data_IF_882713344139
#
_entry.id   IF_882713344139
#
_cell.length_a   1.000
_cell.length_b   1.000
_cell.length_c   1.000
_cell.angle_alpha   90.00
_cell.angle_beta   90.00
_cell.angle_gamma   90.00
#
_symmetry.space_group_name_H-M   'P 1'
#
loop_
_entity.id
_entity.type
_entity.pdbx_description
1 polymer ?
#
# COMPACT_ATOMS: atom_id res chain seq x y z
N UNK A 1 3.24 1.67 -16.34
CA UNK A 1 2.69 2.58 -15.63
C UNK A 1 3.50 4.28 -15.39
N UNK A 2 2.11 5.13 -14.77
CA UNK A 2 2.95 6.28 -14.61
C UNK A 2 3.33 5.89 -13.39
N UNK A 3 4.61 6.65 -12.91
CA UNK A 3 4.87 6.20 -10.93
C UNK A 3 5.48 7.85 -10.66
N UNK A 4 4.51 8.69 -10.24
CA UNK A 4 5.31 10.19 -9.82
C UNK A 4 6.67 9.95 -8.95
N UNK A 5 7.74 10.00 -9.23
CA UNK A 5 8.96 10.53 -8.57
C UNK A 5 8.90 11.66 -7.51
N UNK A 6 8.61 11.72 -6.33
CA UNK A 6 9.13 13.40 -5.48
C UNK A 6 10.88 13.04 -5.19
N UNK A 7 11.28 14.12 -5.86
CA UNK A 7 12.83 14.14 -5.20
C UNK A 7 12.87 15.40 -4.42
N UNK A 8 13.23 15.77 -3.40
CA UNK A 8 13.70 16.48 -2.84
C UNK A 8 14.95 17.09 -2.74
N UNK A 9 15.25 18.16 -3.22
CA UNK A 9 16.04 19.32 -3.36
C UNK A 9 16.38 19.70 -2.13
N UNK A 10 17.41 19.78 -1.66
CA UNK A 10 18.34 20.58 -0.29
C UNK A 10 17.77 22.32 -0.36
N UNK A 11 17.61 22.80 -1.33
CA UNK A 11 17.03 24.41 -1.99
C UNK A 11 15.87 24.16 -1.73
N UNK A 12 15.07 25.31 -1.39
CA UNK A 12 13.20 25.63 -1.20
C UNK A 12 12.25 25.67 -2.26
N UNK A 13 12.95 24.55 -3.24
CA UNK A 13 12.08 24.24 -4.39
C UNK A 13 11.99 22.87 -4.49
N UNK A 14 10.95 22.18 -4.52
CA UNK A 14 10.65 21.30 -4.24
C UNK A 14 10.11 20.62 -5.95
N UNK A 15 11.00 19.71 -6.70
CA UNK A 15 10.61 19.06 -7.96
C UNK A 15 9.23 17.62 -7.60
N UNK A 16 8.45 17.95 -8.48
CA UNK A 16 8.01 16.88 -8.85
C UNK A 16 8.19 16.08 -10.07
N UNK A 17 8.69 14.97 -10.81
CA UNK A 17 9.27 14.32 -11.88
C UNK A 17 8.14 13.13 -12.07
N UNK A 18 7.28 13.15 -12.75
CA UNK A 18 6.96 12.18 -13.56
C UNK A 18 7.17 11.41 -14.79
N UNK A 19 7.50 10.28 -14.22
CA UNK A 19 8.73 9.42 -15.35
C UNK A 19 7.81 7.82 -15.69
N UNK A 20 8.46 7.39 -16.77
CA UNK A 20 8.00 6.31 -17.00
C UNK A 20 8.90 5.31 -16.87
N UNK A 21 8.16 4.21 -16.25
CA UNK A 21 8.90 2.86 -16.12
C UNK A 21 9.44 2.74 -17.69
N UNK A 22 10.85 2.01 -17.87
CA UNK A 22 10.82 1.52 -19.39
C UNK A 22 10.95 0.33 -19.00
N UNK A 23 9.59 -0.35 -20.63
CA UNK A 23 9.63 -1.29 -20.64
C UNK A 23 11.08 -1.64 -21.15
N UNK A 24 11.81 -3.30 -20.45
CA UNK A 24 13.02 -3.68 -20.55
C UNK A 24 14.37 -3.37 -21.56
N UNK A 25 15.02 -2.37 -21.24
CA UNK A 25 15.80 -1.16 -21.97
C UNK A 25 15.53 -0.26 -22.72
N UNK A 26 14.97 0.70 -22.07
CA UNK A 26 14.55 2.21 -22.46
C UNK A 26 15.41 2.86 -21.41
N UNK A 27 15.67 3.95 -21.66
CA UNK A 27 16.04 5.38 -20.82
C UNK A 27 14.81 5.27 -19.83
N UNK A 28 14.93 5.91 -18.48
CA UNK A 28 13.41 6.32 -18.17
C UNK A 28 13.40 7.88 -18.84
N UNK A 29 12.61 7.95 -19.38
CA UNK A 29 11.74 9.51 -19.96
C UNK A 29 11.17 10.14 -18.92
N UNK A 30 11.50 11.72 -18.53
CA UNK A 30 11.22 12.28 -17.92
C UNK A 30 9.96 12.94 -18.45
N UNK A 31 8.62 12.48 -18.01
CA UNK A 31 7.89 13.47 -19.08
C UNK A 31 7.22 14.55 -18.43
N UNK A 32 7.79 14.70 -17.46
CA UNK A 32 7.10 16.58 -16.90
C UNK A 32 7.49 16.58 -15.03
N UNK A 33 8.46 17.72 -15.28
CA UNK A 33 8.76 18.53 -14.02
C UNK A 33 7.99 19.41 -13.53
N UNK A 34 7.36 19.45 -12.19
CA UNK A 34 6.76 20.25 -12.21
C UNK A 34 7.33 20.95 -11.15
N UNK A 35 8.04 22.56 -10.74
CA UNK A 35 8.73 22.62 -9.28
C UNK A 35 7.45 23.55 -8.62
N UNK A 36 7.71 23.13 -7.72
CA UNK A 36 6.37 23.77 -6.13
C UNK A 36 6.79 24.52 -5.49
N UNK A 37 6.26 26.26 -5.48
CA UNK A 37 6.80 26.83 -4.95
C UNK A 37 5.76 26.87 -3.63
N UNK A 38 6.32 27.10 -2.03
CA UNK A 38 6.14 27.17 -1.19
C UNK A 38 4.65 28.75 -1.13
N UNK A 39 5.10 29.46 -1.90
CA UNK A 39 4.28 30.85 -2.29
C UNK A 39 2.72 30.30 -2.90
N UNK A 40 2.96 29.45 -3.73
CA UNK A 40 1.69 29.27 -4.84
C UNK A 40 1.18 27.84 -4.39
N UNK A 41 1.40 26.93 -3.38
CA UNK A 41 1.43 25.75 -3.21
C UNK A 41 -0.43 25.10 -2.90
N UNK A 42 -1.04 26.36 -2.69
CA UNK A 42 -2.84 26.01 -2.48
C UNK A 42 -3.13 26.30 -4.11
N UNK A 43 -2.74 26.87 -4.66
CA UNK A 43 -2.80 27.41 -5.83
C UNK A 43 -2.47 25.86 -7.12
N UNK A 44 -1.58 25.60 -6.58
CA UNK A 44 -1.23 24.04 -7.34
C UNK A 44 -2.18 22.88 -6.77
N UNK A 45 -2.23 22.65 -5.83
CA UNK A 45 -3.01 21.90 -5.05
C UNK A 45 -4.52 22.12 -5.91
N UNK A 46 -4.96 22.71 -5.77
CA UNK A 46 -6.38 23.27 -6.58
C UNK A 46 -5.77 22.84 -7.96
N UNK A 47 -5.18 23.07 -8.63
CA UNK A 47 -4.91 22.93 -10.54
C UNK A 47 -4.73 21.28 -10.62
N UNK A 48 -3.66 20.72 -9.32
CA UNK A 48 -4.00 19.35 -9.53
C UNK A 48 -4.93 18.54 -8.88
N UNK A 49 -6.04 18.90 -8.20
CA UNK A 49 -7.36 18.64 -7.83
C UNK A 49 -8.20 18.62 -9.44
N UNK A 50 -8.25 19.81 -10.33
CA UNK A 50 -8.71 20.10 -11.63
C UNK A 50 -8.28 19.15 -12.21
N UNK A 51 -6.86 19.19 -12.61
CA UNK A 51 -6.43 17.74 -13.30
C UNK A 51 -6.54 16.08 -13.18
N UNK A 52 -6.74 15.97 -12.04
CA UNK A 52 -7.43 14.66 -11.53
C UNK A 52 -9.04 14.38 -11.78
N UNK A 53 -9.97 15.13 -11.78
CA UNK A 53 -11.15 15.51 -12.22
C UNK A 53 -11.56 14.81 -13.66
N UNK A 54 -10.19 16.09 -14.43
CA UNK A 54 -10.66 16.11 -15.79
C UNK A 54 -9.97 14.59 -16.32
N UNK A 55 -8.68 14.00 -16.19
CA UNK A 55 -8.21 13.06 -16.13
C UNK A 55 -9.26 11.91 -15.85
N UNK A 56 -9.73 11.41 -14.94
CA UNK A 56 -10.82 10.30 -14.56
C UNK A 56 -12.23 10.70 -15.16
N UNK A 57 -12.31 11.92 -15.50
CA UNK A 57 -13.57 12.31 -16.83
C UNK A 57 -12.85 11.30 -18.06
N UNK A 58 -12.03 11.22 -18.37
CA UNK A 58 -11.38 10.94 -19.92
C UNK A 58 -10.98 8.97 -20.06
N UNK A 59 -10.59 8.52 -18.87
CA UNK A 59 -11.00 7.26 -18.55
C UNK A 59 -11.75 6.62 -17.99
N UNK A 60 -13.04 7.53 -17.61
CA UNK A 60 -14.38 7.06 -17.25
C UNK A 60 -14.43 6.26 -15.94
N UNK A 61 -13.78 6.88 -15.02
CA UNK A 61 -14.12 7.16 -14.04
C UNK A 61 -14.22 7.62 -12.81
N UNK A 62 -15.00 7.39 -11.40
CA UNK A 62 -15.67 8.62 -10.69
C UNK A 62 -14.61 9.01 -9.91
N UNK A 63 -13.78 10.18 -9.57
CA UNK A 63 -13.20 10.26 -8.46
C UNK A 63 -13.48 11.09 -7.36
N UNK A 64 -14.87 10.59 -6.60
CA UNK A 64 -15.13 11.11 -5.55
C UNK A 64 -15.69 9.76 -4.59
N UNK A 65 -15.81 8.65 -4.86
CA UNK A 65 -15.90 8.22 -4.44
C UNK A 65 -14.50 6.95 -3.64
N UNK A 66 -15.05 5.78 -2.65
CA UNK A 66 -14.09 4.97 -2.61
C UNK A 66 -15.16 3.43 -2.38
N UNK A 67 -15.13 3.00 -3.27
CA UNK A 67 -16.21 2.20 -2.69
C UNK A 67 -15.22 0.69 -2.37
N UNK A 68 -14.21 0.38 -2.73
CA UNK A 68 -13.39 -0.57 -2.00
C UNK A 68 -12.57 -0.58 -0.97
N UNK A 69 -12.32 0.60 -0.41
CA UNK A 69 -12.40 1.41 1.16
C UNK A 69 -13.57 1.24 2.03
N UNK A 70 -14.63 1.31 1.45
CA UNK A 70 -16.08 0.64 2.26
C UNK A 70 -16.15 -0.71 2.37
N UNK A 71 -15.74 -1.32 1.45
CA UNK A 71 -15.81 -2.73 1.68
C UNK A 71 -14.98 -3.48 2.69
N UNK A 72 -13.42 -2.83 2.87
CA UNK A 72 -12.98 -2.96 3.90
C UNK A 72 -13.64 -2.86 5.37
N UNK A 73 -13.92 -1.54 5.39
CA UNK A 73 -14.74 -1.46 6.92
C UNK A 73 -15.41 -1.80 7.19
N UNK A 74 -16.59 -2.30 6.19
CA UNK A 74 -17.65 -3.16 6.76
C UNK A 74 -17.23 -4.75 6.80
N UNK A 75 -16.54 -5.58 6.36
CA UNK A 75 -15.34 -6.89 6.81
C UNK A 75 -15.01 -6.39 7.97
N UNK A 76 -14.45 -5.37 8.41
CA UNK A 76 -14.08 -5.07 9.89
C UNK A 76 -14.63 -5.14 10.75
N UNK A 77 -16.07 -4.38 10.45
CA UNK A 77 -17.02 -4.63 11.71
C UNK A 77 -18.13 -5.92 11.70
N UNK A 78 -18.21 -6.35 10.66
CA UNK A 78 -18.68 -7.83 10.86
C UNK A 78 -17.43 -8.25 11.52
N UNK A 79 -16.09 -8.90 11.40
CA UNK A 79 -14.97 -9.26 12.34
C UNK A 79 -15.22 -8.66 13.73
N UNK A 80 -15.17 -7.52 13.99
CA UNK A 80 -15.23 -6.76 15.79
C UNK A 80 -17.01 -7.52 16.40
N UNK A 81 -17.95 -7.75 15.48
CA UNK A 81 -18.70 -7.97 15.92
C UNK A 81 -19.39 -9.60 16.17
N UNK A 82 -18.37 -10.11 15.43
CA UNK A 82 -18.86 -11.55 15.47
C UNK A 82 -18.06 -12.63 16.41
N UNK A 83 -17.17 -11.66 16.90
CA UNK A 83 -16.46 -12.39 18.79
C UNK A 83 -15.39 -13.60 18.63
N UNK A 84 -15.19 -13.60 16.71
CA UNK A 84 -14.12 -14.33 16.41
C UNK A 84 -12.58 -13.57 16.66
N UNK A 85 -11.94 -14.73 18.01
CA UNK A 85 -10.45 -14.33 18.33
C UNK A 85 -9.87 -14.38 17.27
N UNK A 86 -8.97 -14.34 17.51
CA UNK A 86 -7.85 -14.62 16.50
C UNK A 86 -7.60 -16.49 16.09
N UNK A 87 -8.28 -16.04 14.78
CA UNK A 87 -8.02 -17.64 14.42
C UNK A 87 -6.71 -17.46 13.54
N UNK A 88 -6.03 -18.67 13.72
CA UNK A 88 -4.65 -18.68 13.00
C UNK A 88 -5.19 -18.76 11.41
N UNK A 89 -4.48 -17.52 10.61
CA UNK A 89 -5.02 -17.73 9.38
C UNK A 89 -4.62 -17.79 8.31
N UNK A 90 -5.29 -19.22 7.61
CA UNK A 90 -4.23 -19.97 6.99
C UNK A 90 -3.45 -19.79 5.75
N UNK A 91 -3.34 -18.55 6.01
CA UNK A 91 -2.58 -17.53 4.43
C UNK A 91 -1.07 -17.39 5.24
N UNK A 92 -0.49 -17.76 6.17
CA UNK A 92 0.86 -17.62 7.03
C UNK A 92 1.44 -17.99 5.60
N UNK A 93 2.38 -16.79 5.25
CA UNK A 93 3.55 -17.25 4.34
C UNK A 93 4.94 -17.19 5.29
N UNK A 94 5.84 -18.28 5.32
CA UNK A 94 6.99 -18.05 5.79
C UNK A 94 8.03 -17.16 5.31
N UNK A 95 9.08 -16.55 5.59
CA UNK A 95 9.54 -15.64 5.18
C UNK A 95 10.31 -16.25 3.88
N UNK A 96 10.74 -17.72 3.77
CA UNK A 96 11.56 -18.11 3.25
C UNK A 96 10.18 -19.04 1.91
N UNK A 97 9.55 -19.10 2.31
CA UNK A 97 8.58 -19.30 1.01
C UNK A 97 7.73 -17.64 -0.06
N UNK A 98 7.54 -16.92 0.98
CA UNK A 98 7.69 -15.96 0.63
C UNK A 98 9.01 -15.15 -0.77
N UNK A 99 10.20 -15.64 0.05
CA UNK A 99 11.15 -15.07 -0.74
C UNK A 99 11.23 -15.89 -2.19
N UNK A 100 10.93 -17.36 -2.27
CA UNK A 100 10.52 -18.42 -3.56
C UNK A 100 9.64 -17.59 -4.16
N UNK A 101 8.59 -16.93 -3.83
CA UNK A 101 7.56 -16.33 -4.19
C UNK A 101 7.92 -15.72 -5.12
N UNK A 102 8.48 -14.62 -4.60
CA UNK A 102 9.40 -13.25 -5.50
C UNK A 102 10.17 -13.46 -6.61
N UNK A 103 10.94 -14.95 -6.40
CA UNK A 103 11.90 -15.13 -7.08
C UNK A 103 11.25 -16.16 -8.34
N UNK A 104 9.96 -16.44 -8.30
CA UNK A 104 10.08 -17.73 -9.64
C UNK A 104 8.79 -17.23 -10.09
N UNK A 105 8.48 -15.75 -9.82
CA UNK A 105 6.77 -15.68 -11.04
C UNK A 105 7.28 -13.77 -11.17
N UNK A 106 8.26 -13.69 -12.28
CA UNK A 106 8.50 -12.50 -13.17
C UNK A 106 7.03 -11.89 -13.76
N UNK A 107 5.47 -12.54 -13.39
CA UNK A 107 4.55 -12.13 -14.21
C UNK A 107 3.92 -10.96 -13.67
N UNK A 108 4.11 -10.27 -12.07
CA UNK A 108 3.42 -9.56 -11.43
C UNK A 108 4.43 -8.28 -11.14
N UNK A 109 3.93 -7.30 -11.76
CA UNK A 109 4.18 -5.72 -12.19
C UNK A 109 4.80 -5.13 -10.65
N UNK A 110 4.03 -5.15 -9.87
CA UNK A 110 4.06 -4.24 -8.47
C UNK A 110 3.93 -5.58 -7.08
N UNK A 111 4.53 -4.89 -6.07
CA UNK A 111 4.03 -5.64 -4.87
C UNK A 111 3.86 -4.48 -3.90
N UNK A 112 2.81 -4.65 -3.02
CA UNK A 112 2.59 -3.88 -1.99
C UNK A 112 2.66 -4.63 -0.60
N UNK A 113 3.16 -3.71 0.23
CA UNK A 113 3.85 -4.32 1.08
C UNK A 113 2.77 -3.29 2.32
N UNK A 114 1.67 -4.30 2.84
CA UNK A 114 1.05 -2.92 3.79
C UNK A 114 1.71 -3.89 5.33
N UNK A 115 1.84 -2.52 6.06
CA UNK A 115 3.31 -3.01 7.19
C UNK A 115 2.14 -2.47 8.25
N UNK A 116 1.36 -3.61 8.85
CA UNK A 116 0.80 -3.72 10.34
C UNK A 116 1.54 -3.86 11.57
N UNK A 117 2.46 -2.77 11.68
CA UNK A 117 3.50 -2.74 12.63
C UNK A 117 3.90 -1.50 13.06
N UNK A 118 4.14 -1.70 14.54
CA UNK A 118 4.39 -0.28 14.86
C UNK A 118 5.91 0.21 14.25
N UNK A 119 5.72 1.50 13.59
CA UNK A 119 6.42 2.67 13.56
C UNK A 119 7.68 2.97 14.27
N UNK A 120 8.36 2.38 14.60
CA UNK A 120 9.73 2.81 15.92
C UNK A 120 10.77 3.71 14.32
N UNK A 121 11.78 4.50 15.27
CA UNK A 121 12.86 4.84 14.44
C UNK A 121 13.76 3.88 13.56
N UNK A 122 14.10 3.91 12.44
CA UNK A 122 14.59 3.31 11.93
C UNK A 122 13.99 2.12 11.08
N UNK A 123 12.53 1.83 11.33
CA UNK A 123 12.04 1.02 10.37
C UNK A 123 11.71 1.68 9.26
N UNK A 124 11.39 3.06 8.73
CA UNK A 124 11.69 3.58 7.58
C UNK A 124 12.85 3.02 6.55
N UNK A 125 14.10 3.44 6.97
CA UNK A 125 15.01 2.83 6.41
C UNK A 125 15.19 1.66 6.15
N UNK A 126 15.13 0.42 7.26
CA UNK A 126 14.73 -0.96 7.13
C UNK A 126 13.60 -1.58 5.84
N UNK A 127 12.83 -0.59 5.76
CA UNK A 127 11.75 -1.09 4.77
C UNK A 127 12.09 -1.18 3.32
N UNK A 128 12.97 0.70 3.48
CA UNK A 128 13.51 1.07 2.01
C UNK A 128 14.60 0.11 1.43
N UNK A 129 15.51 0.08 2.21
CA UNK A 129 16.37 -1.27 2.50
C UNK A 129 15.87 -2.69 1.20
N UNK A 130 14.31 -3.21 2.20
CA UNK A 130 13.97 -4.28 1.91
C UNK A 130 13.25 -4.03 0.76
N UNK A 131 12.58 -2.77 0.13
CA UNK A 131 12.27 -2.73 -1.41
C UNK A 131 13.67 -2.82 -2.44
N UNK A 132 14.53 -1.73 -1.88
CA UNK A 132 15.64 -1.94 -2.90
C UNK A 132 16.48 -3.18 -3.18
N UNK A 133 16.08 -4.12 -1.82
CA UNK A 133 16.91 -5.53 -2.16
C UNK A 133 15.44 -6.30 -2.94
N UNK A 134 14.42 -6.03 -2.70
CA UNK A 134 13.56 -7.33 -3.77
C UNK A 134 13.76 -6.19 -5.27
N UNK A 135 13.51 -5.40 -5.73
CA UNK A 135 13.98 -4.80 -6.90
C UNK A 135 15.16 -5.38 -7.38
N UNK A 136 16.47 -5.39 -6.84
CA UNK A 136 17.52 -6.08 -7.42
C UNK A 136 17.42 -7.60 -7.65
N UNK A 137 16.53 -8.24 -6.97
CA UNK A 137 16.71 -9.57 -6.49
C UNK A 137 15.43 -10.08 -7.40
N UNK A 138 14.35 -9.40 -7.94
CA UNK A 138 13.12 -9.52 -8.71
C UNK A 138 12.84 -9.10 -9.86
N UNK A 139 13.49 -7.71 -9.60
CA UNK A 139 13.27 -6.94 -10.83
C UNK A 139 11.45 -6.40 -10.67
N UNK A 140 10.79 -6.66 -9.26
CA UNK A 140 9.62 -5.93 -9.22
C UNK A 140 9.57 -4.43 -8.21
N UNK A 141 8.67 -3.81 -8.55
CA UNK A 141 8.64 -2.17 -8.14
C UNK A 141 7.70 -2.70 -6.71
N UNK A 142 8.19 -1.99 -5.70
CA UNK A 142 7.01 -2.33 -4.39
C UNK A 142 6.87 -0.84 -3.92
N UNK A 143 5.61 -0.55 -3.05
CA UNK A 143 5.32 0.64 -2.55
C UNK A 143 4.87 -0.09 -0.72
N UNK A 144 5.24 0.15 -0.04
CA UNK A 144 5.10 0.50 1.61
C UNK A 144 4.24 1.28 1.67
N UNK A 145 3.49 0.86 2.89
CA UNK A 145 2.57 1.39 3.91
C UNK A 145 2.01 1.61 5.04
N UNK A 146 2.24 2.10 6.01
CA UNK A 146 1.88 1.65 7.24
C UNK A 146 0.23 1.22 7.51
N UNK A 147 -0.15 0.39 8.30
CA UNK A 147 -1.43 0.24 8.21
C UNK A 147 -1.69 0.66 9.74
N UNK A 148 -3.04 1.03 9.93
CA UNK A 148 -4.12 1.15 8.45
C UNK A 148 -4.45 2.66 7.76
N UNK A 149 -3.16 3.19 8.18
CA UNK A 149 -3.55 4.72 7.55
C UNK A 149 -3.30 4.27 5.95
N UNK A 150 -2.08 3.28 4.98
CA UNK A 150 -2.73 3.21 3.76
C UNK A 150 -3.63 3.17 3.15
N UNK A 151 -4.90 2.64 3.90
CA UNK A 151 -5.97 2.27 2.94
C UNK A 151 -6.59 3.72 2.64
N UNK A 152 -6.43 5.10 3.06
CA UNK A 152 -6.24 6.21 2.90
C UNK A 152 -6.12 6.76 1.39
N UNK A 153 -4.75 6.06 1.26
CA UNK A 153 -3.68 6.43 0.15
C UNK A 153 -3.49 5.45 -0.86
N UNK A 154 -3.49 4.48 -0.53
CA UNK A 154 -3.18 3.61 -2.06
C UNK A 154 -4.44 2.15 -2.04
N UNK A 155 -5.09 2.44 -0.85
CA UNK A 155 -6.38 1.24 -0.22
C UNK A 155 -6.82 0.75 -1.30
N UNK A 156 -7.62 2.23 -2.06
CA UNK A 156 -8.82 1.79 -3.34
C UNK A 156 -7.61 1.34 -4.19
N UNK A 157 -6.78 1.95 -5.32
CA UNK A 157 -5.89 1.71 -6.09
C UNK A 157 -5.74 -0.25 -5.33
N UNK A 158 -5.35 -0.48 -4.83
CA UNK A 158 -4.90 -2.10 -4.10
C UNK A 158 -6.01 -3.31 -4.72
N UNK A 159 -7.21 -2.24 -4.69
CA UNK A 159 -8.60 -3.63 -4.78
C UNK A 159 -9.02 -3.21 -6.38
N UNK A 160 -9.39 -1.67 -6.54
CA UNK A 160 -9.74 -1.25 -7.58
C UNK A 160 -8.89 -1.11 -9.07
N UNK A 161 -7.60 -1.59 -8.87
CA UNK A 161 -6.38 -1.37 -10.04
C UNK A 161 -6.44 -2.33 -10.79
N UNK A 162 -4.95 -2.17 -11.53
CA UNK A 162 -4.48 -3.66 -11.75
C UNK A 162 -4.38 -4.73 -10.67
N UNK A 163 -5.09 -5.62 -11.63
CA UNK A 163 -5.03 -7.09 -11.24
C UNK A 163 -3.30 -7.57 -11.21
N UNK A 164 -2.47 -7.20 -11.60
CA UNK A 164 -1.55 -7.85 -11.88
C UNK A 164 -0.18 -7.34 -10.45
N UNK A 165 -0.78 -7.31 -9.74
CA UNK A 165 0.01 -7.23 -8.47
C UNK A 165 -0.10 -8.17 -7.06
N UNK A 166 0.70 -7.83 -6.32
CA UNK A 166 1.00 -8.89 -5.33
C UNK A 166 0.53 -7.87 -3.95
N UNK A 167 -0.32 -8.50 -2.87
CA UNK A 167 -0.05 -7.36 -1.73
C UNK A 167 0.22 -8.37 -0.50
N UNK A 168 1.47 -8.16 0.27
CA UNK A 168 1.72 -8.86 1.03
C UNK A 168 1.72 -7.64 2.83
N UNK A 169 0.68 -8.40 3.58
CA UNK A 169 0.60 -8.13 4.94
C UNK A 169 1.56 -8.33 5.83
N UNK A 170 2.89 -7.64 6.25
CA UNK A 170 3.66 -7.81 7.43
C UNK A 170 2.72 -7.55 9.01
N UNK A 171 2.53 -8.31 9.70
CA UNK A 171 1.90 -8.50 11.17
C UNK A 171 3.00 -8.53 12.00
N UNK A 172 2.55 -7.36 13.31
CA UNK A 172 3.54 -7.39 14.17
C UNK A 172 2.53 -8.69 15.01
N UNK A 173 3.39 -10.14 15.35
CA UNK A 173 3.22 -10.80 16.24
C UNK A 173 2.42 -10.73 17.75
N UNK A 174 3.13 -9.67 18.49
CA UNK A 174 3.10 -8.42 19.50
C UNK A 174 1.76 -7.93 19.81
N UNK A 175 1.00 -8.02 18.72
CA UNK A 175 0.20 -6.97 18.35
C UNK A 175 -1.24 -8.28 19.24
N UNK A 176 -1.08 -9.48 18.22
CA UNK A 176 -1.67 -10.46 18.33
C UNK A 176 -1.68 -11.01 19.97
N UNK A 177 -0.84 -10.91 20.40
CA UNK A 177 -0.06 -11.56 21.80
C UNK A 177 -1.39 -10.74 23.15
N UNK A 178 -0.95 -8.78 22.48
CA UNK A 178 -1.63 -8.43 23.16
C UNK A 178 -3.08 -8.76 23.52
N UNK A 179 -4.03 -9.10 22.61
CA UNK A 179 -5.03 -9.33 22.21
C UNK A 179 -5.77 -10.65 23.61
N UNK A 180 -4.73 -11.78 23.89
CA UNK A 180 -5.39 -12.48 24.76
C UNK A 180 -5.17 -11.66 25.93
N UNK A 181 -4.52 -10.54 26.49
CA UNK A 181 -4.67 -10.01 28.08
C UNK A 181 -5.94 -9.39 28.02
N UNK A 182 -6.11 -9.23 29.38
CA UNK A 182 -7.33 -8.70 29.77
C UNK A 182 -7.37 -7.47 30.31
N UNK A 183 -7.26 -6.90 29.39
CA UNK A 183 -6.57 -5.43 29.53
C UNK A 183 -7.08 -4.55 28.60
N UNK A 184 -6.73 -2.85 28.94
CA UNK A 184 -7.23 -1.72 28.10
C UNK A 184 -6.42 -1.90 26.57
N UNK A 185 -5.86 -2.75 26.61
CA UNK A 185 -4.87 -2.92 25.40
C UNK A 185 -5.83 -4.09 24.47
N UNK A 186 -6.30 -4.88 24.68
CA UNK A 186 -7.18 -5.94 24.06
C UNK A 186 -8.09 -5.39 22.63
N UNK A 187 -8.53 -4.58 23.06
CA UNK A 187 -9.74 -4.21 22.26
C UNK A 187 -9.45 -3.06 21.37
N UNK A 188 -7.77 -2.45 21.83
CA UNK A 188 -7.35 -1.96 20.83
C UNK A 188 -6.53 -2.73 19.57
N UNK A 189 -6.13 -4.19 20.44
CA UNK A 189 -5.30 -4.99 19.51
C UNK A 189 -6.25 -5.60 18.59
N UNK A 190 -7.87 -5.83 19.30
CA UNK A 190 -9.10 -6.41 18.15
C UNK A 190 -9.35 -5.66 17.18
N UNK A 191 -9.48 -4.24 17.56
CA UNK A 191 -9.82 -3.17 16.44
C UNK A 191 -8.33 -3.41 15.28
N UNK A 192 -7.19 -3.19 15.88
CA UNK A 192 -6.25 -3.66 15.02
C UNK A 192 -6.18 -4.90 14.08
N UNK A 193 -6.44 -5.73 14.73
CA UNK A 193 -6.40 -6.65 13.97
C UNK A 193 -8.04 -7.31 12.86
N UNK A 194 -8.51 -6.58 13.63
CA UNK A 194 -9.94 -6.61 12.47
C UNK A 194 -9.86 -6.14 11.33
N UNK A 195 -9.23 -4.77 11.50
CA UNK A 195 -8.94 -4.12 10.06
C UNK A 195 -8.09 -4.49 9.02
N UNK A 196 -6.60 -5.13 9.45
CA UNK A 196 -6.09 -5.94 9.32
C UNK A 196 -6.85 -7.10 8.30
N UNK A 197 -7.54 -7.90 9.16
CA UNK A 197 -8.37 -9.09 8.58
C UNK A 197 -9.44 -8.80 7.21
N UNK A 198 -10.23 -7.06 7.52
CA UNK A 198 -11.39 -6.84 6.98
C UNK A 198 -10.63 -6.22 5.73
N UNK A 199 -8.98 -5.91 5.51
CA UNK A 199 -8.76 -5.31 4.67
C UNK A 199 -8.26 -6.45 3.59
N UNK A 200 -7.84 -7.73 4.11
CA UNK A 200 -7.38 -9.35 3.41
C UNK A 200 -8.62 -9.37 2.57
N UNK A 201 -9.80 -9.21 3.56
CA UNK A 201 -11.10 -10.34 2.64
C UNK A 201 -11.19 -9.36 1.71
N UNK A 202 -11.82 -8.23 1.92
CA UNK A 202 -11.85 -7.45 0.30
C UNK A 202 -10.70 -7.65 -0.50
N UNK A 203 -9.58 -7.63 -0.53
CA UNK A 203 -8.51 -8.18 -1.70
C UNK A 203 -9.19 -9.76 -2.03
N UNK A 204 -9.37 -10.29 -1.20
CA UNK A 204 -9.72 -11.76 -1.88
C UNK A 204 -10.86 -11.74 -2.42
N UNK A 205 -12.05 -11.33 -2.11
CA UNK A 205 -13.28 -11.12 -3.01
C UNK A 205 -12.31 -10.12 -3.87
N UNK A 206 -12.07 -9.70 -4.44
CA UNK A 206 -11.33 -9.03 -5.82
C UNK A 206 -10.30 -10.50 -6.37
N UNK A 207 -10.29 -11.27 -5.83
CA UNK A 207 -8.80 -12.36 -6.49
C UNK A 207 -7.83 -11.67 -6.75
N UNK A 208 -7.44 -11.01 -5.90
CA UNK A 208 -5.99 -10.39 -5.90
C UNK A 208 -4.87 -10.66 -4.49
N UNK A 209 -3.82 -11.72 -5.56
CA UNK A 209 -3.01 -12.26 -4.29
C UNK A 209 -2.64 -11.68 -3.60
N UNK A 210 -3.01 -11.86 -2.20
CA UNK A 210 -2.84 -11.75 -0.85
C UNK A 210 -2.37 -12.84 0.14
N UNK A 211 -1.12 -12.18 0.88
CA UNK A 211 -0.13 -13.32 1.71
C UNK A 211 -0.24 -12.27 3.16
N UNK A 212 -0.05 -12.98 4.08
CA UNK A 212 0.31 -12.57 5.14
C UNK A 212 1.14 -13.17 5.90
N UNK A 213 2.51 -12.50 6.36
CA UNK A 213 3.77 -12.94 7.07
C UNK A 213 3.74 -12.29 8.76
#
# INVERSE_FOLDING_TARGET
GFVPVISYLENEKSTIKIVTTPEKNEKEIELLSIDIDKNTILEDMYLWQIGIIILCKKINVYPFDEPDVESSKLNTLNILNSNERFNEYEAHLSINKFSKLINVNNKKDLLYLNLFIHEREGIKEKVEDLKSLIKKTSNIDSIAGFGPRYLHSVGQLQKGGPKNIWVVYVFDKYIAELNTMDNEFSELSNIYYSQLMGDILALKTKNINTYLI
#
